data_IF_357780271959
#
_entry.id   IF_357780271959
#
_cell.length_a   1.000
_cell.length_b   1.000
_cell.length_c   1.000
_cell.angle_alpha   90.00
_cell.angle_beta   90.00
_cell.angle_gamma   90.00
#
_symmetry.space_group_name_H-M   'P 1'
#
loop_
_entity.id
_entity.type
_entity.pdbx_description
1 polymer ?
#
# COMPACT_ATOMS: atom_id res chain seq x y z
N UNK A 1 -8.86 -15.02 -7.72
CA UNK A 1 -8.57 -13.48 -7.66
C UNK A 1 -8.86 -12.82 -6.80
N UNK A 2 -8.89 -12.22 -5.72
CA UNK A 2 -9.23 -11.59 -4.35
C UNK A 2 -8.93 -10.40 -5.01
N UNK A 3 -9.41 -9.56 -4.39
CA UNK A 3 -9.56 -8.04 -4.74
C UNK A 3 -9.83 -7.57 -2.77
N UNK A 4 -8.86 -7.02 -2.46
CA UNK A 4 -8.71 -6.49 -1.07
C UNK A 4 -8.46 -4.97 -0.70
N UNK A 5 -9.23 -4.60 0.05
CA UNK A 5 -8.97 -3.33 0.56
C UNK A 5 -8.80 -2.91 1.94
N UNK A 6 -7.66 -3.05 2.43
CA UNK A 6 -6.99 -2.33 3.71
C UNK A 6 -7.01 -0.90 4.36
N UNK A 7 -7.33 -0.66 5.52
CA UNK A 7 -7.62 0.74 6.13
C UNK A 7 -6.30 0.77 6.59
N UNK A 8 -5.35 1.95 7.09
CA UNK A 8 -4.65 2.22 7.77
C UNK A 8 -4.73 3.73 8.44
N UNK A 9 -4.22 4.33 9.47
CA UNK A 9 -3.56 5.71 9.72
C UNK A 9 -2.72 6.10 9.65
N UNK A 10 -2.49 6.66 8.69
CA UNK A 10 -0.91 8.15 9.14
C UNK A 10 -1.38 8.89 10.48
N UNK A 11 -0.10 9.05 10.87
CA UNK A 11 -0.20 10.19 11.60
C UNK A 11 -0.33 11.68 10.64
N UNK A 12 -1.07 12.68 11.22
CA UNK A 12 -1.23 13.40 10.40
C UNK A 12 -0.25 14.71 10.36
N UNK A 13 0.90 14.81 11.27
CA UNK A 13 2.25 15.30 11.13
C UNK A 13 3.03 14.71 10.51
N UNK A 14 3.04 13.81 9.68
CA UNK A 14 3.96 12.85 8.76
C UNK A 14 3.21 12.62 7.57
N UNK A 15 1.98 13.26 6.99
CA UNK A 15 1.43 13.41 5.81
C UNK A 15 2.29 13.57 4.52
N UNK A 16 3.43 14.45 4.44
CA UNK A 16 3.93 14.98 3.34
C UNK A 16 5.72 13.92 3.59
N UNK A 17 5.96 13.66 4.57
CA UNK A 17 6.84 12.45 4.36
C UNK A 17 6.74 11.18 4.38
N UNK A 18 5.20 10.99 3.85
CA UNK A 18 4.42 9.62 4.00
C UNK A 18 4.68 9.46 2.55
N UNK A 19 3.72 10.55 1.84
CA UNK A 19 3.60 10.91 0.42
C UNK A 19 5.40 10.74 -0.31
N UNK A 20 5.82 11.36 0.42
CA UNK A 20 7.70 11.58 -0.11
C UNK A 20 8.12 10.04 -0.37
N UNK A 21 8.22 9.55 0.88
CA UNK A 21 8.61 8.19 0.46
C UNK A 21 7.77 7.04 -0.18
N UNK A 22 6.76 7.34 -0.54
CA UNK A 22 5.79 6.75 -1.41
C UNK A 22 5.62 6.85 -2.57
N UNK A 23 6.33 8.13 -3.24
CA UNK A 23 7.10 8.67 -4.70
C UNK A 23 8.63 7.93 -5.09
N UNK A 24 9.29 7.44 -4.42
CA UNK A 24 10.66 7.14 -4.08
C UNK A 24 10.52 5.53 -3.43
N UNK A 25 10.11 4.73 -3.53
CA UNK A 25 9.94 3.56 -2.96
C UNK A 25 10.82 2.50 -3.59
N UNK A 26 11.30 1.89 -2.67
CA UNK A 26 12.77 0.83 -3.03
C UNK A 26 12.55 -0.11 -3.68
N UNK A 27 13.03 -0.19 -4.87
CA UNK A 27 13.16 -1.57 -5.47
C UNK A 27 12.36 -2.69 -5.09
N UNK A 28 13.90 -3.20 -4.32
CA UNK A 28 13.47 -4.28 -3.49
C UNK A 28 12.26 -4.61 -2.22
N UNK A 29 11.55 -3.25 -2.43
CA UNK A 29 10.27 -3.87 -1.73
C UNK A 29 9.04 -4.02 -2.47
N UNK A 30 9.08 -3.32 -3.64
CA UNK A 30 8.38 -3.82 -4.88
C UNK A 30 8.34 -5.12 -5.28
N UNK A 31 9.63 -5.69 -5.07
CA UNK A 31 9.83 -7.02 -5.42
C UNK A 31 9.63 -7.79 -4.85
N UNK A 32 9.37 -7.66 -3.32
CA UNK A 32 8.97 -8.52 -2.07
C UNK A 32 7.06 -8.47 -2.50
N UNK A 33 7.00 -7.01 -2.92
CA UNK A 33 5.27 -7.11 -3.26
C UNK A 33 4.91 -7.53 -4.10
N UNK A 34 5.94 -8.26 -4.86
CA UNK A 34 5.59 -9.15 -6.57
C UNK A 34 5.61 -10.40 -5.79
N UNK A 35 6.12 -10.90 -5.52
CA UNK A 35 6.65 -12.48 -4.99
C UNK A 35 5.70 -12.66 -4.43
N UNK A 36 4.93 -12.03 -3.01
CA UNK A 36 3.52 -12.20 -2.95
C UNK A 36 2.40 -12.66 -3.64
N UNK A 37 2.29 -12.36 -4.96
CA UNK A 37 1.53 -11.98 -5.95
C UNK A 37 0.79 -10.83 -5.80
N UNK A 38 1.20 -9.95 -5.11
CA UNK A 38 0.50 -8.62 -5.14
C UNK A 38 0.21 -7.87 -6.43
N UNK A 39 -0.88 -7.69 -7.39
CA UNK A 39 -0.62 -7.25 -8.50
C UNK A 39 -1.93 -5.56 -7.86
N UNK A 40 -1.72 -4.83 -8.86
CA UNK A 40 -2.46 -3.43 -9.28
C UNK A 40 -2.42 -2.84 -7.71
N UNK A 41 -1.32 -2.68 -6.98
CA UNK A 41 -1.33 -2.59 -5.74
C UNK A 41 -1.46 -0.37 -5.45
N UNK A 42 -2.31 -0.16 -4.90
CA UNK A 42 -2.60 1.39 -5.20
C UNK A 42 -2.57 1.88 -3.75
N UNK A 43 -2.16 3.22 -2.68
CA UNK A 43 -2.86 3.84 -1.71
C UNK A 43 -3.58 5.03 -2.09
N UNK A 44 -4.58 5.05 -1.56
CA UNK A 44 -5.46 6.25 -1.43
C UNK A 44 -4.97 7.04 -0.20
N UNK A 45 -4.67 8.43 0.11
CA UNK A 45 -4.37 9.02 1.34
C UNK A 45 -5.47 10.46 1.65
N UNK A 46 -6.36 10.18 2.49
CA UNK A 46 -6.94 11.27 2.85
C UNK A 46 -6.40 12.60 4.13
N UNK A 47 -6.46 13.75 3.70
CA UNK A 47 -5.77 14.58 4.80
C UNK A 47 -6.09 14.69 6.13
N UNK A 48 -7.05 13.85 6.58
CA UNK A 48 -6.93 13.53 7.58
C UNK A 48 -5.93 12.64 8.35
N UNK A 49 -5.68 11.71 6.96
CA UNK A 49 -4.75 10.54 7.68
C UNK A 49 -5.25 9.43 7.39
N UNK A 50 -6.34 9.01 7.02
CA UNK A 50 -7.17 7.57 6.30
C UNK A 50 -6.50 7.52 5.37
N UNK A 51 -5.92 6.24 5.68
CA UNK A 51 -5.66 5.70 4.38
C UNK A 51 -5.92 4.06 4.09
N UNK A 52 -6.20 4.28 2.48
CA UNK A 52 -6.95 3.47 1.91
C UNK A 52 -5.84 2.22 0.73
N UNK A 53 -5.24 1.07 1.30
CA UNK A 53 -4.50 0.23 0.65
C UNK A 53 -5.66 -0.69 -0.24
N UNK A 54 -5.75 -0.81 -1.60
CA UNK A 54 -6.01 -1.67 -2.15
C UNK A 54 -4.93 -2.56 -3.23
N UNK A 55 -5.09 -4.11 -3.33
CA UNK A 55 -4.40 -4.81 -3.71
C UNK A 55 -5.36 -5.98 -5.11
N UNK A 56 -4.55 -6.34 -5.40
CA UNK A 56 -4.91 -7.93 -6.40
C UNK A 56 -4.15 -9.01 -5.87
N UNK A 57 -4.89 -10.21 -5.96
CA UNK A 57 -4.01 -11.50 -5.22
C UNK A 57 -4.81 -12.86 -5.93
N UNK A 58 -3.99 -14.01 -5.33
CA UNK A 58 -4.65 -14.76 -5.49
C UNK A 58 -5.18 -15.43 -4.13
N UNK A 59 -4.90 -15.16 -3.13
CA UNK A 59 -5.18 -15.72 -1.75
C UNK A 59 -4.14 -14.72 -1.04
N UNK A 60 -4.87 -14.08 -0.30
CA UNK A 60 -4.50 -12.83 0.41
C UNK A 60 -3.46 -13.46 1.83
N UNK A 61 -4.48 -14.40 2.73
CA UNK A 61 -4.04 -14.80 3.76
C UNK A 61 -3.00 -15.64 3.53
N UNK A 62 -2.26 -16.40 2.31
CA UNK A 62 -1.22 -17.13 2.24
C UNK A 62 0.07 -15.68 1.45
N UNK A 63 -0.16 -14.51 1.19
CA UNK A 63 0.88 -13.36 1.03
C UNK A 63 1.60 -12.94 2.08
#
# INVERSE_FOLDING_TARGET
>A
MERVCFLLHVRPDRLDEYKARHREVWPEMLDALRATGWRNYSLFLREDGLLVGYLECDDFEAS
#
